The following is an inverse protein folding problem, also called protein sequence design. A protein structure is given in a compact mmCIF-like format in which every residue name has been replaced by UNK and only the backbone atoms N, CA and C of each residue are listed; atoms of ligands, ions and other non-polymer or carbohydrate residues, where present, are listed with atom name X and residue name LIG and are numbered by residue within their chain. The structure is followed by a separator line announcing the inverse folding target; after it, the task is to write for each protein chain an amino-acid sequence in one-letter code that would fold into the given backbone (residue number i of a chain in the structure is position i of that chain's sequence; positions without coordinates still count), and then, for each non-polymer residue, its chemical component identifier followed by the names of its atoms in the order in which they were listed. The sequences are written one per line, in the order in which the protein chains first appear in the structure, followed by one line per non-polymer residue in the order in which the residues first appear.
data_IF_196837502869
#
_entry.id   IF_196837502869
#
_cell.length_a   1.000
_cell.length_b   1.000
_cell.length_c   1.000
_cell.angle_alpha   90.00
_cell.angle_beta   90.00
_cell.angle_gamma   90.00
#
_symmetry.space_group_name_H-M   'P 1'
#
loop_
_entity.id
_entity.type
_entity.pdbx_description
1 polymer ?
#
# COMPACT_ATOMS: atom_id res chain seq x y z
N UNK A 1 5.86 14.21 10.16
CA UNK A 1 5.09 13.30 10.70
C UNK A 1 6.01 11.84 10.34
N UNK A 2 5.85 11.09 11.31
CA UNK A 2 6.70 9.83 11.36
C UNK A 2 6.17 9.45 10.25
N UNK A 3 4.98 9.01 10.02
CA UNK A 3 3.92 8.47 9.41
C UNK A 3 4.10 9.48 7.37
N UNK A 4 4.36 10.63 7.56
CA UNK A 4 5.07 11.07 6.10
C UNK A 4 6.19 10.98 5.81
N UNK A 5 7.30 10.45 6.98
CA UNK A 5 8.67 9.90 6.38
C UNK A 5 9.05 8.68 6.05
N UNK A 6 7.68 7.49 6.53
CA UNK A 6 7.93 6.49 6.56
C UNK A 6 7.46 6.20 4.97
N UNK A 7 6.08 6.61 4.56
CA UNK A 7 5.55 7.05 3.31
C UNK A 7 6.50 7.28 2.04
N UNK A 8 7.73 8.38 2.44
CA UNK A 8 8.41 9.00 1.63
C UNK A 8 9.31 8.38 1.50
N UNK A 9 10.01 7.63 2.24
CA UNK A 9 11.10 6.55 2.17
C UNK A 9 10.63 5.15 1.06
N UNK A 10 9.34 5.02 1.27
CA UNK A 10 8.84 3.96 0.40
C UNK A 10 8.48 4.77 -0.71
N UNK A 11 8.19 5.38 -1.53
CA UNK A 11 8.37 6.40 -2.67
C UNK A 11 9.93 6.37 -3.33
N UNK A 12 10.49 6.57 -2.45
CA UNK A 12 11.78 7.30 -2.65
C UNK A 12 12.92 6.13 -2.71
N UNK A 13 12.62 5.22 -2.16
CA UNK A 13 13.93 4.27 -1.95
C UNK A 13 13.45 2.71 -2.13
N UNK A 14 11.97 2.18 -2.15
CA UNK A 14 11.60 1.22 -2.28
C UNK A 14 11.53 0.42 -3.97
N UNK A 15 12.41 0.01 -4.08
CA UNK A 15 12.35 -0.75 -5.76
C UNK A 15 12.57 -1.90 -6.01
N UNK A 16 10.96 -2.95 -5.63
CA UNK A 16 10.48 -4.15 -5.59
C UNK A 16 10.87 -4.69 -7.24
N UNK A 17 11.03 -6.12 -6.78
CA UNK A 17 11.59 -6.60 -8.23
C UNK A 17 10.55 -7.68 -8.37
N UNK A 18 10.28 -8.54 -9.87
CA UNK A 18 9.23 -9.62 -9.84
C UNK A 18 8.27 -10.02 -9.75
N UNK A 19 7.43 -8.75 -9.12
CA UNK A 19 6.07 -8.69 -8.02
C UNK A 19 4.96 -9.32 -9.17
N UNK A 20 4.72 -10.16 -8.94
CA UNK A 20 3.41 -11.03 -9.47
C UNK A 20 1.73 -10.91 -8.45
N UNK A 21 2.21 -10.74 -7.80
CA UNK A 21 0.81 -10.71 -6.57
C UNK A 21 1.20 -10.23 -5.43
N UNK A 22 0.43 -9.68 -4.22
CA UNK A 22 0.25 -9.65 -3.09
C UNK A 22 1.27 -9.82 -2.18
N UNK A 23 1.53 -11.20 -2.42
CA UNK A 23 2.41 -11.66 -1.37
C UNK A 23 4.04 -11.18 -1.29
N UNK A 24 4.41 -11.18 -2.99
CA UNK A 24 5.47 -10.94 -3.27
C UNK A 24 5.88 -9.40 -3.06
N UNK A 25 5.14 -8.41 -3.06
CA UNK A 25 4.64 -7.52 -2.74
C UNK A 25 4.74 -7.17 -1.32
N UNK A 26 4.33 -7.81 -0.31
CA UNK A 26 4.50 -7.57 1.20
C UNK A 26 5.93 -7.81 1.66
N UNK A 27 6.51 -9.13 1.34
CA UNK A 27 7.33 -9.87 1.52
C UNK A 27 8.81 -8.90 1.16
N UNK A 28 8.69 -8.56 -0.10
CA UNK A 28 10.11 -7.41 0.07
C UNK A 28 10.01 -6.32 0.44
N UNK A 29 8.63 -5.77 0.81
CA UNK A 29 8.15 -4.74 1.81
C UNK A 29 8.77 -4.44 2.99
N UNK A 30 8.35 -6.17 3.67
CA UNK A 30 8.76 -6.13 4.76
C UNK A 30 10.57 -5.93 4.75
N UNK A 31 10.73 -6.54 3.90
CA UNK A 31 12.27 -6.63 4.17
C UNK A 31 13.29 -5.40 4.16
N UNK A 32 12.47 -4.44 3.26
CA UNK A 32 12.96 -2.96 3.28
C UNK A 32 12.57 -2.28 4.24
N UNK A 33 11.45 -2.41 5.04
CA UNK A 33 11.03 -1.42 6.03
C UNK A 33 11.84 -1.73 7.15
N UNK A 34 11.99 -2.92 7.42
CA UNK A 34 13.24 -3.76 8.21
C UNK A 34 14.22 -3.26 8.36
N UNK A 35 14.85 -3.07 7.53
CA UNK A 35 16.31 -2.73 7.18
C UNK A 35 16.18 -0.50 7.51
N UNK A 36 15.12 -0.36 6.83
CA UNK A 36 15.18 0.63 6.96
C UNK A 36 14.98 1.80 8.52
N UNK A 37 13.73 1.01 8.99
CA UNK A 37 13.84 1.43 10.55
C UNK A 37 13.57 0.33 11.24
N UNK A 38 14.31 -0.23 11.54
CA UNK A 38 15.44 -1.30 12.30
C UNK A 38 14.48 -1.42 13.58
N UNK A 39 14.71 -0.12 14.28
CA UNK A 39 14.22 0.46 15.81
C UNK A 39 12.85 0.07 15.41
N UNK A 40 11.49 0.65 14.61
CA UNK A 40 10.25 0.32 14.65
C UNK A 40 10.03 -1.12 14.71
N UNK A 41 8.54 -1.62 15.17
CA UNK A 41 7.86 -2.53 15.65
C UNK A 41 7.24 -2.79 14.17
N UNK A 42 7.66 -3.56 13.77
CA UNK A 42 6.73 -3.97 12.15
C UNK A 42 6.48 -5.28 12.01
N UNK A 43 4.78 -5.55 11.75
CA UNK A 43 4.14 -6.54 11.97
C UNK A 43 3.30 -6.75 10.46
N UNK A 44 3.43 -8.24 10.07
CA UNK A 44 2.42 -8.05 8.82
C UNK A 44 1.47 -8.88 9.00
N UNK A 45 0.15 -8.84 8.11
CA UNK A 45 -0.82 -10.00 8.60
C UNK A 45 -1.56 -9.65 9.63
N UNK A 46 -2.20 -8.51 10.40
CA UNK A 46 -2.66 -8.31 11.40
C UNK A 46 -4.25 -8.38 11.18
N UNK A 47 -4.63 -9.36 12.00
CA UNK A 47 -5.75 -9.05 12.47
C UNK A 47 -6.66 -7.74 13.16
N UNK A 48 -7.78 -7.70 12.38
CA UNK A 48 -8.53 -6.26 13.18
C UNK A 48 -9.55 -6.55 13.17
N UNK A 49 -10.29 -5.70 13.65
CA UNK A 49 -12.33 -5.53 14.00
C UNK A 49 -12.93 -6.23 12.42
N UNK A 50 -13.38 -7.23 13.04
CA UNK A 50 -13.99 -7.86 12.36
C UNK A 50 -13.70 -9.05 11.37
N UNK A 51 -12.56 -9.75 12.06
CA UNK A 51 -11.56 -10.49 10.98
C UNK A 51 -11.18 -10.31 9.78
N UNK A 52 -11.32 -9.37 9.75
CA UNK A 52 -10.21 -8.58 8.59
C UNK A 52 -8.90 -8.37 8.84
N UNK A 53 -7.83 -8.37 7.93
CA UNK A 53 -6.58 -8.32 7.86
C UNK A 53 -6.12 -7.63 7.38
N UNK A 54 -5.20 -6.65 7.87
CA UNK A 54 -4.32 -5.80 7.65
C UNK A 54 -2.95 -6.50 6.88
N UNK A 55 -2.62 -5.51 6.05
CA UNK A 55 -1.47 -5.89 5.34
C UNK A 55 -0.02 -5.78 6.02
N UNK A 56 0.50 -4.52 6.67
CA UNK A 56 1.28 -4.85 7.51
C UNK A 56 1.14 -3.02 8.01
N UNK A 57 1.82 -3.51 9.30
CA UNK A 57 1.12 -2.27 10.34
C UNK A 57 2.82 -2.12 11.16
N UNK A 58 2.87 -0.48 11.48
CA UNK A 58 4.14 0.20 11.98
C UNK A 58 4.02 0.31 12.99
N UNK A 59 4.48 0.43 14.27
CA UNK A 59 4.44 1.26 15.63
C UNK A 59 2.93 0.71 16.25
N UNK A 60 2.09 0.21 15.89
CA UNK A 60 0.70 -0.29 16.16
C UNK A 60 -0.04 0.77 15.45
N UNK A 61 0.36 1.92 14.75
CA UNK A 61 -0.16 2.93 14.12
C UNK A 61 -0.32 3.47 12.58
N UNK A 62 0.63 3.01 11.96
CA UNK A 62 1.44 3.68 10.56
C UNK A 62 0.43 2.02 9.82
N UNK A 63 -0.54 2.27 9.07
CA UNK A 63 -1.23 0.85 8.17
C UNK A 63 -0.82 1.04 7.06
N UNK A 64 -0.51 0.16 6.45
CA UNK A 64 -0.30 0.61 5.13
C UNK A 64 -0.97 -1.12 4.07
N UNK A 65 -1.66 -1.01 3.32
CA UNK A 65 -2.63 -1.91 2.68
C UNK A 65 -2.58 -2.26 1.26
N UNK A 66 -1.71 -3.33 0.72
CA UNK A 66 -0.72 -3.60 -0.54
C UNK A 66 -2.03 -4.19 -1.40
N UNK A 67 -1.92 -4.21 -2.79
CA UNK A 67 -2.68 -4.46 -4.01
C UNK A 67 -1.56 -4.43 -4.90
N UNK A 68 -1.82 -5.33 -5.85
CA UNK A 68 -1.48 -6.06 -7.23
C UNK A 68 -2.59 -5.92 -7.96
N UNK A 69 -3.26 -5.33 -8.34
CA UNK A 69 -4.75 -5.14 -9.34
C UNK A 69 -4.60 -5.67 -10.58
N UNK A 70 -5.42 -6.33 -10.90
CA UNK A 70 -5.19 -7.51 -12.17
C UNK A 70 -6.69 -6.85 -13.26
N UNK A 71 -7.86 -6.18 -12.22
CA UNK A 71 -9.00 -5.85 -12.44
C UNK A 71 -9.77 -4.33 -12.30
N UNK A 72 -10.49 -3.27 -12.64
CA UNK A 72 -10.71 -2.32 -12.28
C UNK A 72 -11.60 -2.42 -11.12
N UNK A 73 -12.18 -3.97 -11.00
CA UNK A 73 -13.03 -4.46 -9.37
C UNK A 73 -11.69 -4.48 -8.15
N UNK A 74 -10.31 -4.75 -8.22
CA UNK A 74 -9.72 -4.52 -7.15
C UNK A 74 -9.25 -3.35 -7.02
N UNK A 75 -9.36 -2.40 -7.82
CA UNK A 75 -9.22 -1.34 -7.36
C UNK A 75 -10.51 -0.76 -6.39
N UNK A 76 -11.46 -0.90 -6.70
CA UNK A 76 -12.53 -0.91 -5.97
C UNK A 76 -12.94 -1.11 -4.77
N UNK A 77 -12.52 -2.62 -4.68
CA UNK A 77 -12.99 -3.42 -3.44
C UNK A 77 -11.54 -2.64 -2.21
N UNK A 78 -10.53 -2.48 -2.91
CA UNK A 78 -9.17 -1.39 -2.04
C UNK A 78 -10.03 -0.44 -1.51
N UNK A 79 -10.59 0.40 -2.48
CA UNK A 79 -11.20 1.94 -1.44
C UNK A 79 -12.07 1.12 -0.41
N UNK A 80 -13.07 0.54 -0.78
CA UNK A 80 -14.03 -0.04 0.44
C UNK A 80 -13.38 -0.43 1.35
N UNK A 81 -12.00 -1.50 1.40
CA UNK A 81 -11.24 -2.06 2.47
C UNK A 81 -10.62 -0.46 3.06
N UNK A 82 -9.97 0.55 2.24
CA UNK A 82 -9.32 1.42 3.25
C UNK A 82 -10.88 2.40 3.70
N UNK A 83 -11.55 2.72 3.19
CA UNK A 83 -12.73 3.40 4.16
C UNK A 83 -12.96 2.31 5.06
N UNK A 84 -13.23 1.48 5.26
CA UNK A 84 -13.40 0.71 6.61
C UNK A 84 -12.34 1.11 7.55
N UNK A 85 -10.85 0.43 7.32
CA UNK A 85 -9.66 0.51 8.14
C UNK A 85 -9.06 1.34 8.65
N UNK A 86 -9.65 2.62 7.89
CA UNK A 86 -9.64 4.09 8.01
C UNK A 86 -10.18 4.61 9.54
N UNK A 87 -10.83 3.93 9.86
CA UNK A 87 -12.16 3.97 11.26
C UNK A 87 -11.18 3.50 12.65
N UNK A 88 -10.11 2.74 12.37
CA UNK A 88 -9.21 2.32 13.35
C UNK A 88 -7.92 2.39 12.94
N UNK A 89 -7.64 3.10 12.27
CA UNK A 89 -5.80 3.60 11.82
C UNK A 89 -5.63 5.40 10.64
N UNK A 90 -6.02 6.06 11.73
CA UNK A 90 -6.61 7.18 10.63
C UNK A 90 -4.69 7.38 9.60
N UNK A 91 -3.76 6.44 10.31
CA UNK A 91 -2.82 6.73 9.57
C UNK A 91 -2.41 5.70 8.52
N UNK A 92 -3.18 5.95 7.35
CA UNK A 92 -3.68 4.45 6.66
C UNK A 92 -2.75 5.03 5.48
N UNK A 93 -1.88 4.39 4.45
CA UNK A 93 -1.95 4.25 3.01
C UNK A 93 -2.56 3.40 2.21
N UNK A 94 -2.42 3.32 1.05
CA UNK A 94 -2.38 1.91 0.11
C UNK A 94 -1.02 1.94 -0.40
N UNK A 95 -0.66 0.52 -1.15
CA UNK A 95 0.91 0.47 -1.72
C UNK A 95 0.15 0.15 -2.70
N UNK A 96 0.23 0.48 -3.71
CA UNK A 96 -0.21 -0.08 -5.44
C UNK A 96 0.64 -0.60 -6.08
N UNK A 97 1.30 -1.95 -6.97
CA UNK A 97 2.14 -2.08 -7.61
C UNK A 97 1.48 -2.69 -8.75
N UNK A 98 1.49 -1.50 -9.97
CA UNK A 98 1.36 -1.44 -11.46
C UNK A 98 2.00 -2.34 -11.97
N UNK A 99 1.35 -3.50 -11.97
CA UNK A 99 2.44 -4.74 -13.21
C UNK A 99 1.96 -4.15 -14.83
N UNK A 100 2.85 -4.42 -15.97
CA UNK A 100 3.58 -3.80 -17.04
C UNK A 100 2.24 -4.36 -17.43
N UNK A 101 1.64 -5.41 -17.88
CA UNK A 101 0.83 -5.90 -18.54
C UNK A 101 -0.74 -5.95 -17.93
N UNK A 102 -0.94 -5.07 -17.05
CA UNK A 102 -2.21 -4.66 -16.32
C UNK A 102 -3.27 -3.99 -17.29
N UNK A 103 -2.56 -3.51 -18.16
CA UNK A 103 -3.65 -1.79 -18.57
C UNK A 103 -4.67 -1.38 -17.48
N UNK A 104 -4.00 -1.18 -16.34
CA UNK A 104 -4.73 -0.38 -15.54
C UNK A 104 -3.65 0.63 -15.05
N UNK A 105 -2.77 1.51 -15.47
CA UNK A 105 -1.82 2.20 -15.19
C UNK A 105 -2.92 3.62 -14.94
N UNK A 106 -3.85 4.24 -15.97
CA UNK A 106 -4.16 5.11 -15.66
C UNK A 106 -5.64 5.21 -14.84
N UNK A 107 -6.09 3.84 -14.63
CA UNK A 107 -7.37 3.58 -13.32
C UNK A 107 -6.30 3.29 -12.53
N UNK A 108 -5.49 3.32 -12.28
CA UNK A 108 -4.72 3.56 -10.80
C UNK A 108 -4.34 4.65 -10.56
N UNK A 109 -4.01 5.51 -11.14
CA UNK A 109 -3.90 6.95 -11.21
C UNK A 109 -5.55 7.51 -10.87
N UNK A 110 -6.38 7.53 -11.03
CA UNK A 110 -7.68 7.87 -11.00
C UNK A 110 -8.39 7.40 -9.87
N UNK A 111 -8.08 5.73 -9.04
CA UNK A 111 -8.83 5.87 -7.97
C UNK A 111 -7.97 6.04 -6.59
N UNK A 112 -6.63 6.14 -7.10
CA UNK A 112 -5.53 7.18 -6.10
C UNK A 112 -6.12 8.62 -6.02
N UNK A 113 -6.25 9.28 -7.21
CA UNK A 113 -7.03 10.19 -6.66
C UNK A 113 -8.22 10.25 -5.86
N UNK A 114 -9.25 9.61 -6.09
CA UNK A 114 -10.68 9.25 -5.42
C UNK A 114 -10.16 8.85 -3.96
N UNK A 115 -9.20 7.73 -3.96
CA UNK A 115 -8.65 7.55 -2.57
C UNK A 115 -8.33 8.93 -1.42
N UNK A 116 -8.16 9.81 -2.43
CA UNK A 116 -7.28 11.11 -1.04
C UNK A 116 -8.61 11.90 -1.56
N UNK A 117 -9.63 12.26 -2.36
CA UNK A 117 -9.93 13.22 -2.26
C UNK A 117 -11.42 12.83 -0.98
N UNK A 118 -11.81 11.23 -1.45
CA UNK A 118 -12.66 10.42 -0.88
C UNK A 118 -12.41 10.39 0.90
N UNK A 119 -11.33 10.14 0.99
CA UNK A 119 -10.88 9.58 2.75
C UNK A 119 -9.86 10.59 2.89
N UNK A 120 -8.77 11.12 2.19
CA UNK A 120 -7.71 11.65 2.49
C UNK A 120 -6.42 10.42 2.93
N UNK A 121 -6.38 9.61 1.84
CA UNK A 121 -5.77 8.05 2.26
C UNK A 121 -4.44 8.33 0.90
N UNK A 122 -3.46 8.38 1.39
CA UNK A 122 -2.40 8.46 0.11
C UNK A 122 -1.91 7.42 -0.30
N UNK A 123 -1.72 7.49 -1.90
CA UNK A 123 -1.53 6.15 -2.71
C UNK A 123 0.20 6.10 -2.65
N UNK A 124 1.02 4.75 -2.45
CA UNK A 124 2.21 4.71 -2.82
C UNK A 124 2.03 4.19 -4.25
N UNK A 125 2.41 4.65 -5.59
CA UNK A 125 2.48 3.64 -6.65
C UNK A 125 3.14 3.48 -6.82
N UNK A 126 3.61 2.03 -7.35
CA UNK A 126 5.22 1.85 -7.49
C UNK A 126 5.24 1.19 -9.07
N UNK A 127 6.29 0.08 -9.67
CA UNK A 127 6.14 -0.29 -10.32
C UNK A 127 5.54 0.78 -12.16
N UNK A 128 4.87 -0.41 -13.17
CA UNK A 128 4.72 0.52 -14.03
C UNK A 128 5.79 0.52 -15.28
N UNK A 129 5.02 0.74 -16.24
CA UNK A 129 6.31 1.05 -17.30
C UNK A 129 6.88 2.31 -17.32
N UNK A 130 8.41 2.44 -17.59
CA UNK A 130 9.28 3.40 -17.24
C UNK A 130 9.06 4.14 -18.17
N UNK A 131 8.81 5.44 -18.20
CA UNK A 131 8.53 6.49 -18.85
C UNK A 131 10.02 7.50 -18.82
N UNK A 132 10.32 7.58 -20.36
CA UNK A 132 11.39 8.29 -20.42
C UNK A 132 11.03 9.50 -20.78
#
# INVERSE_FOLDING_TARGET
SDFEIIVNSIKADFEPEAITNEEHLEAQLMVFLKAKFSERKIRRQVTIQGNDILDILVDDKYAFELKVPRTRSDLRNLGAQLEEYQEQYPNLSAVIFDIDDSNLTQDIIDYSDKYKRNYGIPTIILGGRKRN
#
